data_IF_891332352975
#
_entry.id   IF_891332352975
#
_cell.length_a   1.000
_cell.length_b   1.000
_cell.length_c   1.000
_cell.angle_alpha   90.00
_cell.angle_beta   90.00
_cell.angle_gamma   90.00
#
_symmetry.space_group_name_H-M   'P 1'
#
loop_
_entity.id
_entity.type
_entity.pdbx_description
1 polymer ?
#
# COMPACT_ATOMS: atom_id res chain seq x y z
N UNK A 1 -21.45 -1.27 -10.75
CA UNK A 1 -22.35 -2.50 -9.88
C UNK A 1 -22.43 -3.79 -10.51
N UNK A 2 -22.63 -3.83 -12.01
CA UNK A 2 -22.93 -4.84 -13.15
C UNK A 2 -21.26 -5.41 -12.88
N UNK A 3 -19.79 -5.07 -12.69
CA UNK A 3 -18.68 -5.69 -12.51
C UNK A 3 -19.24 -6.46 -11.39
N UNK A 4 -19.59 -6.00 -10.25
CA UNK A 4 -20.11 -7.07 -8.92
C UNK A 4 -21.09 -7.56 -9.25
N UNK A 5 -22.17 -7.63 -9.81
CA UNK A 5 -23.08 -8.91 -10.21
C UNK A 5 -22.44 -9.98 -10.96
N UNK A 6 -21.19 -9.52 -12.22
CA UNK A 6 -20.92 -10.38 -13.37
C UNK A 6 -19.72 -11.31 -12.17
N UNK A 7 -18.83 -10.53 -11.43
CA UNK A 7 -18.04 -11.73 -10.35
C UNK A 7 -18.68 -12.25 -9.32
N UNK A 8 -19.70 -12.21 -9.15
CA UNK A 8 -20.97 -12.96 -8.36
C UNK A 8 -21.10 -14.41 -9.31
N UNK A 9 -21.91 -14.13 -10.26
CA UNK A 9 -22.27 -14.97 -11.29
C UNK A 9 -20.72 -16.02 -11.80
N UNK A 10 -19.90 -15.36 -11.82
CA UNK A 10 -18.98 -16.16 -12.86
C UNK A 10 -18.02 -16.61 -11.75
N UNK A 11 -17.86 -16.14 -10.43
CA UNK A 11 -17.16 -16.81 -9.55
C UNK A 11 -18.08 -17.80 -8.97
N UNK A 12 -19.19 -17.76 -9.16
CA UNK A 12 -20.53 -18.67 -8.18
C UNK A 12 -20.17 -18.10 -7.11
N UNK A 13 -20.47 -16.87 -6.48
CA UNK A 13 -20.56 -16.19 -5.09
C UNK A 13 -21.61 -16.65 -4.42
N UNK A 14 -21.24 -17.01 -3.10
CA UNK A 14 -22.88 -16.76 -2.30
C UNK A 14 -23.34 -15.60 -2.35
N UNK A 15 -22.90 -14.51 -2.56
CA UNK A 15 -23.19 -12.68 -2.48
C UNK A 15 -22.16 -11.78 -3.25
N UNK A 16 -23.15 -10.63 -3.66
CA UNK A 16 -22.28 -10.08 -4.19
C UNK A 16 -21.22 -9.61 -3.67
N UNK A 17 -19.75 -9.46 -4.15
CA UNK A 17 -18.73 -9.36 -3.48
C UNK A 17 -18.48 -7.27 -3.11
N UNK A 18 -19.48 -6.78 -2.26
CA UNK A 18 -19.43 -5.25 -2.34
C UNK A 18 -17.99 -5.16 -1.41
N UNK A 19 -17.02 -5.68 -0.97
CA UNK A 19 -15.95 -5.46 -0.41
C UNK A 19 -15.08 -6.80 -0.60
N UNK A 20 -13.97 -6.35 -1.41
CA UNK A 20 -12.91 -7.05 -2.19
C UNK A 20 -11.61 -6.54 -1.68
N UNK A 21 -10.86 -7.43 -1.13
CA UNK A 21 -9.43 -7.08 -0.75
C UNK A 21 -8.37 -8.04 -1.32
N UNK A 22 -7.58 -7.10 -1.74
CA UNK A 22 -6.27 -7.85 -2.60
C UNK A 22 -5.07 -8.00 -2.17
N UNK A 23 -4.56 -8.89 -2.04
CA UNK A 23 -2.71 -9.33 -1.37
C UNK A 23 -1.72 -9.10 -2.75
N UNK A 24 -0.73 -8.74 -2.55
CA UNK A 24 0.60 -8.97 -3.59
C UNK A 24 1.53 -8.97 -2.30
N UNK A 25 2.55 -9.61 -3.17
CA UNK A 25 3.83 -10.20 -2.09
C UNK A 25 4.91 -9.44 -3.46
N UNK A 26 5.47 -8.76 -2.47
CA UNK A 26 6.39 -8.22 -3.41
C UNK A 26 7.98 -8.12 -2.26
N UNK A 27 9.22 -9.01 -3.24
CA UNK A 27 10.22 -9.07 -2.79
C UNK A 27 11.06 -7.42 -3.04
N UNK A 28 11.98 -7.38 -1.34
CA UNK A 28 12.36 -5.77 -1.14
C UNK A 28 13.52 -6.15 -1.62
N UNK A 29 14.68 -6.11 -2.63
CA UNK A 29 16.01 -6.20 -2.97
C UNK A 29 16.74 -7.15 -1.69
N UNK A 30 16.30 -8.38 -1.44
CA UNK A 30 17.39 -9.41 -0.49
C UNK A 30 17.04 -9.52 0.41
N UNK A 31 16.24 -8.74 1.19
CA UNK A 31 16.37 -8.64 2.47
C UNK A 31 15.23 -8.50 3.67
N UNK A 32 13.81 -8.32 2.68
CA UNK A 32 12.65 -8.00 3.29
C UNK A 32 11.50 -8.33 2.69
N UNK A 33 10.59 -9.00 2.75
CA UNK A 33 9.30 -9.67 1.74
C UNK A 33 8.38 -8.35 2.11
N UNK A 34 7.28 -7.61 1.73
CA UNK A 34 6.50 -7.02 2.27
C UNK A 34 5.68 -7.22 1.45
N UNK A 35 4.10 -8.03 2.36
CA UNK A 35 2.52 -8.08 1.75
C UNK A 35 2.12 -6.82 1.53
N UNK A 36 1.56 -6.56 0.42
CA UNK A 36 0.52 -4.86 -0.13
C UNK A 36 -0.74 -5.85 0.20
N UNK A 37 -1.89 -4.60 0.97
CA UNK A 37 -3.53 -5.01 0.80
C UNK A 37 -3.75 -3.97 0.73
N UNK A 38 -4.64 -4.11 -0.64
CA UNK A 38 -5.91 -2.72 -1.17
C UNK A 38 -7.12 -3.58 -0.75
N UNK A 39 -8.11 -2.41 -1.20
CA UNK A 39 -9.26 -2.60 -0.49
C UNK A 39 -10.82 -1.88 -1.36
N UNK A 40 -11.33 -2.32 -1.65
CA UNK A 40 -12.18 -1.84 -2.88
C UNK A 40 -13.83 -2.38 -2.14
N UNK A 41 -14.38 -1.08 -1.90
CA UNK A 41 -15.94 -1.20 -1.91
C UNK A 41 -16.75 -0.71 -2.89
N UNK A 42 -17.58 -1.19 -2.96
CA UNK A 42 -18.70 -1.32 -3.98
C UNK A 42 -18.38 -0.76 -5.35
N UNK A 43 -16.73 -1.37 -5.77
CA UNK A 43 -16.31 -1.50 -6.55
C UNK A 43 -15.20 -0.17 -7.40
N UNK A 44 -15.20 0.45 -5.97
CA UNK A 44 -14.00 1.66 -5.68
C UNK A 44 -13.01 1.49 -5.04
N UNK A 45 -11.83 2.06 -5.24
CA UNK A 45 -10.62 2.01 -4.38
C UNK A 45 -10.55 2.45 -3.02
N UNK A 46 -10.78 2.03 -1.64
CA UNK A 46 -10.52 2.58 -0.70
C UNK A 46 -9.64 3.04 0.10
N UNK A 47 -8.52 4.04 -0.25
CA UNK A 47 -6.96 3.69 -0.69
C UNK A 47 -6.75 4.09 1.46
N UNK A 48 -7.87 4.47 2.21
CA UNK A 48 -8.08 5.03 3.67
C UNK A 48 -7.73 3.32 4.37
N UNK A 49 -7.65 2.27 4.18
CA UNK A 49 -8.20 0.96 4.73
C UNK A 49 -6.35 -0.10 3.71
N UNK A 50 -5.89 0.60 2.99
CA UNK A 50 -4.85 0.04 2.41
C UNK A 50 -3.84 -0.20 3.59
N UNK A 51 -3.53 -1.47 3.67
CA UNK A 51 -2.14 -1.90 4.47
C UNK A 51 -0.95 -2.71 3.47
N UNK A 52 0.07 -2.59 4.29
CA UNK A 52 1.01 -3.10 4.39
C UNK A 52 2.14 -3.88 5.57
N UNK A 53 2.37 -5.29 5.23
CA UNK A 53 2.62 -6.69 6.12
C UNK A 53 4.01 -6.50 5.87
N UNK A 54 4.95 -6.52 6.78
CA UNK A 54 6.01 -7.01 6.97
C UNK A 54 6.45 -8.64 7.12
N UNK A 55 6.59 -9.39 6.55
CA UNK A 55 6.74 -10.54 6.43
C UNK A 55 8.06 -11.01 6.94
N UNK A 56 8.11 -11.78 8.17
CA UNK A 56 9.52 -12.07 8.51
C UNK A 56 9.81 -13.11 7.92
N UNK A 57 11.74 -13.05 7.97
CA UNK A 57 13.32 -13.19 6.81
C UNK A 57 12.67 -14.40 6.54
N UNK A 58 12.34 -15.53 7.47
CA UNK A 58 12.44 -16.81 7.28
C UNK A 58 11.53 -17.32 6.35
N UNK A 59 10.54 -16.37 6.12
CA UNK A 59 9.37 -16.58 5.05
C UNK A 59 9.85 -15.93 3.41
N UNK A 60 10.67 -15.19 3.62
CA UNK A 60 10.74 -14.19 2.43
C UNK A 60 11.07 -14.79 0.90
N UNK A 61 11.77 -16.63 1.69
CA UNK A 61 11.94 -17.07 0.20
C UNK A 61 10.78 -17.81 -0.86
N UNK A 62 9.63 -17.54 0.18
CA UNK A 62 8.67 -18.56 -0.03
C UNK A 62 7.25 -17.78 0.10
N UNK A 63 6.95 -17.06 -1.67
CA UNK A 63 5.76 -16.41 -2.13
C UNK A 63 4.42 -17.14 -1.42
N UNK A 64 4.60 -18.23 -1.18
CA UNK A 64 3.29 -19.11 -1.17
C UNK A 64 3.03 -19.02 0.84
N UNK A 65 4.12 -19.28 1.17
CA UNK A 65 4.41 -18.53 3.06
C UNK A 65 3.84 -17.07 3.39
N UNK A 66 4.94 -16.56 2.37
CA UNK A 66 4.29 -15.05 2.89
C UNK A 66 3.04 -15.03 2.66
N UNK A 67 2.48 -15.82 1.21
CA UNK A 67 0.68 -15.53 1.23
C UNK A 67 0.16 -15.59 2.71
N UNK A 68 0.21 -17.16 2.97
CA UNK A 68 -0.28 -17.82 4.15
C UNK A 68 -0.21 -16.58 5.24
N UNK A 69 1.15 -16.53 5.79
CA UNK A 69 1.39 -15.28 6.52
C UNK A 69 0.58 -14.00 7.00
N UNK A 70 0.28 -13.39 5.37
CA UNK A 70 0.08 -12.16 5.52
C UNK A 70 -2.07 -12.38 5.53
N UNK A 71 -2.55 -13.23 4.77
CA UNK A 71 -3.73 -13.48 4.97
C UNK A 71 -4.16 -14.18 6.67
N UNK A 72 -3.38 -14.67 7.73
CA UNK A 72 -3.66 -14.92 8.59
C UNK A 72 -3.52 -14.18 9.40
N UNK A 73 -2.35 -13.40 9.43
CA UNK A 73 -2.56 -12.31 10.38
C UNK A 73 -3.57 -11.34 10.07
N UNK A 74 -3.74 -11.23 8.83
CA UNK A 74 -4.70 -9.95 8.55
C UNK A 74 -6.87 -10.65 9.34
N UNK A 75 -6.61 -11.79 9.17
CA UNK A 75 -7.95 -12.54 9.65
C UNK A 75 -7.81 -13.18 10.83
N UNK A 76 -6.74 -13.34 11.90
CA UNK A 76 -7.21 -13.30 13.35
C UNK A 76 -7.03 -12.41 13.84
N UNK A 77 -6.75 -10.68 13.06
CA UNK A 77 -7.26 -9.38 13.46
C UNK A 77 -8.29 -8.94 13.29
N UNK A 78 -9.41 -9.83 12.13
CA UNK A 78 -10.77 -9.67 11.91
C UNK A 78 -11.65 -9.87 13.12
N UNK A 79 -10.98 -11.63 13.30
CA UNK A 79 -11.40 -12.22 14.42
C UNK A 79 -11.56 -11.96 15.67
N UNK A 80 -10.49 -11.05 16.07
CA UNK A 80 -10.14 -9.99 17.26
C UNK A 80 -11.11 -8.96 17.89
N UNK A 81 -11.24 -8.26 16.22
CA UNK A 81 -12.17 -7.37 15.95
C UNK A 81 -13.53 -7.50 16.18
N UNK A 82 -13.99 -8.66 15.71
CA UNK A 82 -15.57 -9.47 16.06
C UNK A 82 -15.84 -9.29 17.72
N UNK A 83 -14.91 -10.41 18.01
CA UNK A 83 -15.34 -10.58 19.61
C UNK A 83 -15.26 -9.36 20.39
N UNK A 84 -14.29 -8.66 20.07
CA UNK A 84 -14.34 -7.30 21.17
C UNK A 84 -15.43 -6.47 20.64
N UNK A 85 -16.21 -6.30 19.20
CA UNK A 85 -17.29 -5.72 18.93
C UNK A 85 -18.55 -6.22 19.46
N UNK A 86 -18.75 -7.74 19.72
CA UNK A 86 -19.86 -8.23 20.61
C UNK A 86 -20.18 -7.64 22.07
N UNK A 87 -18.99 -7.20 22.63
CA UNK A 87 -19.48 -7.11 23.82
C UNK A 87 -19.26 -5.60 24.32
N UNK A 88 -18.53 -4.89 23.47
CA UNK A 88 -18.37 -3.00 23.45
C UNK A 88 -19.57 -2.13 22.57
N UNK A 89 -20.27 -2.84 21.88
CA UNK A 89 -21.30 -2.38 21.03
C UNK A 89 -22.43 -2.74 21.85
N UNK A 90 -23.04 -3.13 22.70
CA UNK A 90 -23.64 -3.34 24.22
C UNK A 90 -23.53 -2.67 24.50
N UNK A 91 -22.61 -1.97 25.30
CA UNK A 91 -22.13 -1.25 26.44
C UNK A 91 -22.52 0.11 25.94
N UNK A 92 -21.36 0.73 24.98
CA UNK A 92 -20.72 1.48 24.62
C UNK A 92 -21.23 2.40 23.54
N UNK A 93 -21.89 2.00 22.30
CA UNK A 93 -21.80 2.75 20.62
C UNK A 93 -21.02 2.97 20.36
N UNK A 94 -19.80 2.42 20.90
CA UNK A 94 -18.61 3.01 20.01
C UNK A 94 -18.40 2.30 18.77
N UNK A 95 -17.52 3.10 17.46
CA UNK A 95 -17.01 3.52 16.45
C UNK A 95 -16.35 2.19 16.28
N UNK A 96 -16.90 1.10 15.41
CA UNK A 96 -16.17 -0.46 14.97
C UNK A 96 -14.82 0.31 14.39
N UNK A 97 -14.18 -0.71 14.80
CA UNK A 97 -12.79 -0.60 14.21
C UNK A 97 -12.36 -1.24 12.53
N UNK A 98 -12.19 -0.17 12.16
CA UNK A 98 -12.47 -0.59 10.11
C UNK A 98 -11.70 -2.01 10.05
N UNK A 99 -11.01 -2.75 11.02
CA UNK A 99 -10.72 -4.29 10.25
C UNK A 99 -12.17 -4.93 10.71
N UNK A 100 -13.10 -4.72 11.33
CA UNK A 100 -14.36 -5.85 11.76
C UNK A 100 -15.48 -5.69 10.67
N UNK A 101 -14.62 -5.04 9.24
CA UNK A 101 -15.43 -5.82 8.03
C UNK A 101 -14.88 -7.02 7.55
N UNK A 102 -15.17 -7.63 7.63
CA UNK A 102 -14.99 -9.13 6.65
C UNK A 102 -15.03 -8.62 4.84
N UNK A 103 -14.14 -8.72 4.16
CA UNK A 103 -13.95 -9.19 2.76
C UNK A 103 -15.04 -10.09 2.46
N UNK A 104 -16.23 -10.05 1.37
CA UNK A 104 -16.68 -11.12 0.83
C UNK A 104 -15.82 -11.82 -0.10
N UNK A 105 -15.10 -11.46 -0.55
CA UNK A 105 -13.97 -11.55 -1.93
C UNK A 105 -12.42 -11.46 -1.26
N UNK A 106 -11.40 -12.61 -1.17
CA UNK A 106 -10.43 -12.18 -1.10
C UNK A 106 -9.30 -12.59 -2.80
N UNK A 107 -8.53 -11.51 -2.94
CA UNK A 107 -8.19 -11.70 -4.62
C UNK A 107 -6.55 -11.80 -4.04
N UNK A 108 -5.44 -12.86 -4.45
CA UNK A 108 -4.67 -13.14 -4.42
C UNK A 108 -3.60 -12.73 -5.83
N UNK A 109 -2.37 -12.11 -6.25
CA UNK A 109 -1.85 -11.50 -6.76
C UNK A 109 -1.17 -13.01 -7.41
N UNK A 110 -1.63 -13.94 -7.79
CA UNK A 110 -0.57 -15.45 -8.10
C UNK A 110 -1.89 -16.32 -8.91
N UNK A 111 -1.29 -17.51 -8.96
CA UNK A 111 -1.70 -18.77 -9.40
C UNK A 111 -2.17 -19.82 -8.43
N UNK A 112 -2.47 -20.68 -8.69
CA UNK A 112 -2.94 -22.03 -8.04
C UNK A 112 -2.15 -22.05 -6.60
N UNK A 113 -0.93 -22.13 -6.82
CA UNK A 113 0.34 -22.43 -5.20
C UNK A 113 -0.35 -21.30 -4.48
N UNK A 114 -0.20 -19.76 -4.63
CA UNK A 114 -0.81 -18.98 -3.75
C UNK A 114 -2.22 -18.71 -3.37
N UNK A 115 -3.55 -19.41 -4.02
CA UNK A 115 -4.42 -19.60 -3.98
C UNK A 115 -4.55 -20.64 -2.83
N UNK A 116 -3.66 -21.96 -2.90
CA UNK A 116 -3.60 -22.97 -2.30
C UNK A 116 -3.28 -22.50 -0.49
N UNK A 117 -2.20 -21.66 -0.77
CA UNK A 117 -1.63 -20.81 0.45
C UNK A 117 -2.43 -20.02 1.56
N UNK A 118 -3.44 -19.25 0.93
CA UNK A 118 -4.33 -18.63 1.38
C UNK A 118 -5.56 -19.20 1.87
N UNK A 119 -6.01 -19.98 1.12
CA UNK A 119 -7.41 -21.25 1.25
C UNK A 119 -6.51 -22.10 2.77
N UNK A 120 -5.63 -22.60 2.55
CA UNK A 120 -5.29 -23.27 4.13
C UNK A 120 -4.98 -22.05 5.39
N UNK A 121 -4.92 -21.04 5.03
CA UNK A 121 -4.77 -19.78 6.18
C UNK A 121 -6.16 -19.47 6.49
N UNK A 122 -7.36 -19.60 5.81
CA UNK A 122 -8.76 -19.25 6.36
C UNK A 122 -9.11 -21.16 6.99
N UNK A 123 -8.72 -21.84 6.50
CA UNK A 123 -8.87 -23.24 7.04
C UNK A 123 -8.82 -22.99 8.39
N UNK A 124 -7.14 -22.85 8.72
CA UNK A 124 -6.82 -22.95 9.88
C UNK A 124 -7.16 -21.90 10.99
N UNK A 125 -8.08 -20.83 10.30
CA UNK A 125 -8.94 -20.40 11.57
C UNK A 125 -10.50 -20.17 11.71
N UNK A 126 -10.62 -21.62 10.77
CA UNK A 126 -11.88 -21.98 10.86
C UNK A 126 -13.22 -20.67 9.38
N UNK A 127 -12.39 -20.11 9.02
CA UNK A 127 -13.01 -19.37 7.80
C UNK A 127 -13.61 -19.24 7.11
N UNK A 128 -14.73 -20.24 6.52
CA UNK A 128 -15.50 -20.32 5.32
C UNK A 128 -16.50 -19.39 4.76
N UNK A 129 -17.00 -18.53 5.23
CA UNK A 129 -17.61 -17.28 4.92
C UNK A 129 -16.88 -16.75 4.20
N UNK A 130 -15.54 -16.66 3.59
CA UNK A 130 -15.07 -15.78 2.75
C UNK A 130 -15.21 -16.01 1.55
N UNK A 131 -15.01 -15.42 0.54
CA UNK A 131 -14.71 -16.42 -0.85
C UNK A 131 -13.29 -16.20 -1.68
N UNK A 132 -12.47 -16.72 -1.84
CA UNK A 132 -11.27 -16.41 -2.83
C UNK A 132 -11.08 -16.82 -3.77
N UNK A 133 -10.27 -15.46 -4.84
CA UNK A 133 -9.44 -16.13 -6.06
C UNK A 133 -8.26 -16.12 -6.25
N UNK A 134 -7.70 -16.54 -7.40
CA UNK A 134 -6.27 -15.69 -7.49
C UNK A 134 -6.40 -15.37 -8.75
N UNK A 135 -5.64 -14.02 -9.16
CA UNK A 135 -5.59 -13.95 -10.71
C UNK A 135 -3.78 -13.63 -10.90
N UNK A 136 -3.40 -14.34 -12.07
CA UNK A 136 -2.57 -14.82 -12.62
C UNK A 136 -1.93 -13.75 -13.56
N UNK A 137 -1.15 -13.16 -14.03
CA UNK A 137 -0.20 -12.37 -14.55
C UNK A 137 -0.56 -12.92 -16.02
N UNK A 138 -0.06 -14.19 -16.40
CA UNK A 138 -0.26 -14.79 -17.90
C UNK A 138 -2.02 -15.34 -17.97
N UNK A 139 -1.83 -14.32 -18.98
CA UNK A 139 -3.43 -15.07 -19.99
C UNK A 139 -4.81 -14.27 -18.69
N UNK A 140 -3.74 -13.75 -17.64
CA UNK A 140 -5.61 -13.51 -16.53
C UNK A 140 -6.56 -14.52 -16.25
N UNK A 141 -5.56 -15.21 -16.16
CA UNK A 141 -6.54 -16.92 -15.53
C UNK A 141 -6.98 -16.25 -14.01
N UNK A 142 -8.10 -16.98 -14.00
CA UNK A 142 -8.41 -17.06 -12.49
C UNK A 142 -8.75 -18.09 -11.72
N UNK A 143 -7.61 -18.37 -10.67
CA UNK A 143 -7.86 -19.69 -10.04
C UNK A 143 -8.57 -19.54 -9.20
N UNK A 144 -9.46 -20.62 -8.56
CA UNK A 144 -10.27 -20.87 -7.63
C UNK A 144 -10.15 -21.64 -6.47
N UNK A 145 -10.05 -22.05 -5.14
CA UNK A 145 -9.34 -23.06 -4.61
C UNK A 145 -10.25 -24.43 -4.68
N UNK A 146 -9.08 -25.04 -5.32
CA UNK A 146 -9.12 -26.40 -5.50
C UNK A 146 -9.34 -26.79 -6.97
N UNK A 147 -9.46 -26.15 -7.52
CA UNK A 147 -9.77 -26.68 -9.16
C UNK A 147 -8.40 -27.21 -9.44
N UNK A 148 -7.98 -27.45 -10.43
CA UNK A 148 -7.26 -28.30 -11.50
C UNK A 148 -6.67 -27.20 -12.51
N UNK A 149 -7.77 -26.40 -13.28
CA UNK A 149 -8.10 -25.90 -13.85
C UNK A 149 -8.62 -24.66 -13.85
N UNK A 150 -8.01 -23.55 -14.41
CA UNK A 150 -8.20 -22.41 -14.44
C UNK A 150 -9.69 -21.41 -15.08
N UNK A 151 -9.83 -20.79 -14.50
CA UNK A 151 -11.57 -20.57 -14.96
C UNK A 151 -10.87 -19.14 -16.08
N UNK A 152 -11.42 -18.75 -17.67
CA UNK A 152 -11.10 -18.10 -18.04
C UNK A 152 -12.59 -17.35 -18.17
N UNK A 153 -12.36 -16.07 -18.17
CA UNK A 153 -13.33 -15.24 -17.86
C UNK A 153 -12.97 -14.51 -19.35
N UNK A 154 -14.13 -14.30 -19.88
CA UNK A 154 -14.02 -13.09 -21.20
C UNK A 154 -13.87 -11.74 -21.23
N UNK A 155 -12.67 -11.48 -21.87
CA UNK A 155 -12.00 -10.08 -21.86
C UNK A 155 -12.44 -9.01 -21.82
N UNK A 156 -13.62 -8.95 -22.56
CA UNK A 156 -15.23 -7.92 -21.97
C UNK A 156 -15.73 -8.16 -21.50
N UNK A 157 -15.78 -8.89 -19.70
CA UNK A 157 -16.39 -8.85 -18.89
C UNK A 157 -15.75 -7.50 -17.98
N UNK A 158 -17.23 -6.85 -17.73
CA UNK A 158 -16.70 -5.80 -17.07
C UNK A 158 -16.11 -6.24 -15.24
N UNK A 159 -16.64 -7.44 -15.13
CA UNK A 159 -15.71 -8.23 -13.68
C UNK A 159 -14.32 -8.61 -13.79
N UNK A 160 -14.00 -9.17 -14.94
CA UNK A 160 -12.49 -8.98 -15.62
C UNK A 160 -12.16 -8.08 -15.24
N UNK A 161 -12.33 -6.79 -15.86
CA UNK A 161 -11.78 -5.62 -15.51
C UNK A 161 -11.71 -4.90 -14.06
N UNK A 162 -12.51 -5.31 -13.47
CA UNK A 162 -12.77 -4.53 -11.86
C UNK A 162 -11.75 -5.73 -11.29
N UNK A 163 -11.49 -6.71 -11.58
CA UNK A 163 -10.72 -7.94 -10.99
C UNK A 163 -8.99 -7.41 -11.52
N UNK A 164 -8.89 -7.25 -12.76
CA UNK A 164 -7.48 -6.62 -13.15
C UNK A 164 -7.52 -4.94 -12.50
N UNK A 165 -8.29 -4.51 -12.71
CA UNK A 165 -7.90 -3.03 -11.54
C UNK A 165 -7.22 -3.22 -9.89
N UNK A 166 -8.19 -3.99 -9.41
CA UNK A 166 -7.97 -4.12 -8.08
C UNK A 166 -6.50 -4.87 -8.23
N UNK A 167 -5.99 -6.20 -8.85
CA UNK A 167 -4.74 -6.35 -8.98
C UNK A 167 -3.48 -5.39 -9.45
N UNK A 168 -4.05 -4.30 -10.10
CA UNK A 168 -2.82 -3.79 -10.68
C UNK A 168 -2.89 -2.47 -9.67
N UNK A 169 -4.25 -1.93 -8.73
CA UNK A 169 -3.61 -0.79 -8.07
C UNK A 169 -3.10 -1.76 -6.53
N UNK A 170 -3.19 -3.02 -6.35
CA UNK A 170 -2.42 -3.86 -5.44
C UNK A 170 -0.93 -4.07 -5.66
N UNK A 171 -0.41 -3.97 -6.96
CA UNK A 171 0.97 -4.14 -7.59
C UNK A 171 1.52 -2.73 -7.14
N UNK A 172 0.81 -1.45 -7.92
CA UNK A 172 0.77 -0.27 -8.32
C UNK A 172 1.25 -0.13 -6.52
N UNK A 173 0.24 0.07 -5.66
CA UNK A 173 0.72 0.16 -4.01
C UNK A 173 1.88 -0.28 -3.46
N UNK A 174 2.17 -1.62 -3.86
CA UNK A 174 3.23 -2.37 -3.49
C UNK A 174 4.53 -1.51 -4.07
N UNK A 175 4.63 -1.04 -5.60
CA UNK A 175 5.63 -0.75 -6.45
C UNK A 175 6.05 1.01 -5.63
N UNK A 176 5.05 1.50 -4.91
CA UNK A 176 5.41 3.03 -4.57
C UNK A 176 6.35 3.10 -3.31
N UNK A 177 5.71 1.96 -2.48
CA UNK A 177 6.55 1.59 -1.28
C UNK A 177 8.19 1.60 -1.44
N UNK A 178 7.99 0.20 -2.76
CA UNK A 178 9.98 -0.13 -2.58
C UNK A 178 10.51 1.27 -3.10
N UNK A 179 9.65 2.40 -4.27
CA UNK A 179 10.68 3.56 -4.51
C UNK A 179 10.56 3.93 -3.52
N UNK A 180 10.09 4.45 -2.59
CA UNK A 180 10.11 5.27 -0.86
C UNK A 180 10.98 4.62 0.27
N UNK A 181 11.44 3.28 0.23
CA UNK A 181 12.44 2.55 0.76
C UNK A 181 13.46 2.75 0.52
N UNK A 182 13.82 2.33 -0.99
CA UNK A 182 14.74 2.64 -1.75
C UNK A 182 15.42 3.91 -1.89
N UNK A 183 14.14 5.34 -2.46
CA UNK A 183 14.75 6.19 -1.82
C UNK A 183 15.53 6.57 -0.37
N UNK A 184 14.52 5.91 0.23
CA UNK A 184 15.59 6.63 1.86
C UNK A 184 16.89 5.54 2.30
N UNK A 185 16.67 4.61 1.86
CA UNK A 185 18.17 3.60 2.12
C UNK A 185 19.22 4.15 1.35
N UNK A 186 19.13 4.99 -0.25
CA UNK A 186 19.80 5.61 -0.91
C UNK A 186 19.95 7.32 -0.35
N UNK A 187 19.25 7.83 0.39
CA UNK A 187 19.77 8.94 0.97
C UNK A 187 20.17 8.78 2.03
N UNK A 188 19.88 7.81 3.25
CA UNK A 188 20.82 7.27 4.22
C UNK A 188 22.29 7.31 3.99
N UNK A 189 22.53 6.59 2.68
CA UNK A 189 24.03 6.15 1.98
C UNK A 189 24.66 7.45 1.56
N UNK A 190 23.99 8.30 0.74
CA UNK A 190 24.43 9.26 0.57
C UNK A 190 24.87 10.63 2.16
N UNK A 191 24.11 10.63 2.67
CA UNK A 191 24.28 11.57 4.04
C UNK A 191 25.63 10.43 4.64
N UNK A 192 25.57 9.37 4.75
CA UNK A 192 26.42 8.44 5.38
C UNK A 192 27.51 9.00 5.15
N UNK A 193 28.05 9.19 3.51
CA UNK A 193 29.31 9.88 3.32
C UNK A 193 30.03 11.10 3.67
N UNK A 194 29.04 11.66 4.55
CA UNK A 194 29.31 13.32 4.98
C UNK A 194 29.82 12.90 6.03
N UNK A 195 31.17 14.15 6.28
CA UNK A 195 32.03 13.85 7.13
C UNK A 195 31.45 14.68 8.21
N UNK A 196 31.23 13.89 9.57
CA UNK A 196 30.61 14.53 10.93
C UNK A 196 29.31 14.71 10.70
N UNK A 197 28.49 14.11 10.13
CA UNK A 197 27.18 13.86 9.85
C UNK A 197 26.87 12.36 10.68
N UNK A 198 26.89 12.41 12.26
CA UNK A 198 26.09 10.97 12.71
C UNK A 198 24.97 10.91 12.76
N UNK A 199 24.24 9.47 12.83
CA UNK A 199 22.63 8.91 12.78
C UNK A 199 21.90 9.77 13.61
N UNK A 200 21.64 10.97 14.49
CA UNK A 200 21.07 11.81 15.27
C UNK A 200 21.03 12.99 14.47
N UNK A 201 21.72 13.89 13.69
CA UNK A 201 21.85 14.36 12.75
C UNK A 201 21.10 14.18 11.40
N UNK A 202 21.41 13.27 11.36
CA UNK A 202 20.69 12.56 9.90
C UNK A 202 18.97 12.83 9.93
N UNK A 203 18.78 12.13 10.63
CA UNK A 203 17.54 11.65 11.00
C UNK A 203 16.71 12.99 11.12
N UNK A 204 17.08 14.21 11.68
CA UNK A 204 17.06 15.76 12.16
C UNK A 204 16.97 16.06 10.50
N UNK A 205 17.79 16.02 10.19
CA UNK A 205 17.84 16.34 8.47
C UNK A 205 16.34 15.85 7.83
N UNK A 206 15.93 14.46 7.80
CA UNK A 206 15.48 13.86 6.64
C UNK A 206 14.52 13.84 7.35
N UNK A 207 13.77 14.03 8.72
CA UNK A 207 12.70 15.09 9.45
C UNK A 207 11.96 16.05 9.06
N UNK A 208 13.23 16.92 8.80
CA UNK A 208 12.89 18.47 8.44
C UNK A 208 12.40 18.56 6.91
N UNK A 209 13.55 18.09 6.52
CA UNK A 209 13.78 18.45 4.61
C UNK A 209 13.31 17.14 3.82
N UNK A 210 12.60 15.53 4.66
CA UNK A 210 12.02 14.77 4.12
C UNK A 210 12.45 14.62 2.58
N UNK A 211 13.69 14.94 2.12
CA UNK A 211 14.05 14.49 0.49
C UNK A 211 15.23 14.96 0.43
N UNK A 212 16.61 14.53 -0.16
CA UNK A 212 17.54 15.30 -0.44
C UNK A 212 17.83 15.89 -1.39
N UNK A 213 16.32 15.58 -2.28
CA UNK A 213 16.20 17.12 -3.18
C UNK A 213 15.62 18.36 -2.67
N UNK A 214 14.63 18.47 -1.37
CA UNK A 214 14.60 19.26 -0.64
C UNK A 214 15.82 19.91 -0.17
N UNK A 215 16.37 19.02 0.72
CA UNK A 215 18.12 19.25 0.81
C UNK A 215 19.08 20.42 0.16
N UNK A 216 19.28 20.12 -1.42
CA UNK A 216 19.63 20.45 -2.15
C UNK A 216 18.71 21.55 -2.52
N UNK A 217 18.06 21.85 -2.52
CA UNK A 217 17.22 23.36 -2.61
C UNK A 217 17.57 24.44 -1.81
N UNK A 218 17.66 23.79 -0.24
CA UNK A 218 17.45 24.50 0.78
C UNK A 218 19.31 25.63 1.04
N UNK A 219 19.17 26.61 1.56
CA UNK A 219 20.49 27.05 1.72
C UNK A 219 21.34 26.87 2.89
N UNK A 220 22.64 27.15 3.28
CA UNK A 220 23.54 26.74 4.11
C UNK A 220 23.08 26.75 5.53
N UNK A 221 22.00 28.34 5.55
CA UNK A 221 21.65 29.02 6.83
C UNK A 221 20.43 28.05 7.15
N UNK A 222 19.80 27.83 6.33
CA UNK A 222 18.27 26.54 6.28
C UNK A 222 18.64 25.15 6.81
N UNK A 223 19.99 24.53 6.42
CA UNK A 223 20.18 23.23 7.11
C UNK A 223 20.87 23.80 8.25
N UNK A 224 21.71 24.81 8.20
CA UNK A 224 22.24 25.33 9.72
C UNK A 224 21.46 25.30 10.69
N UNK A 225 19.93 25.95 10.51
CA UNK A 225 18.48 25.84 11.55
C UNK A 225 17.94 24.42 11.48
N UNK A 226 18.60 23.30 11.36
CA UNK A 226 18.24 22.18 11.69
C UNK A 226 18.78 21.95 13.54
N UNK A 227 17.72 21.40 14.76
CA UNK A 227 18.26 20.80 15.71
C UNK A 227 19.70 20.20 15.51
N UNK A 228 21.03 20.72 16.36
CA UNK A 228 22.12 19.74 16.03
C UNK A 228 23.33 19.94 15.19
N UNK A 229 22.96 20.81 13.70
CA UNK A 229 23.84 21.62 12.79
C UNK A 229 23.64 22.41 12.70
N UNK A 230 25.43 22.92 13.40
CA UNK A 230 26.10 24.11 13.25
C UNK A 230 26.56 24.75 11.70
N UNK A 231 26.77 25.96 11.61
CA UNK A 231 27.05 26.67 10.29
C UNK A 231 28.14 25.52 9.81
N UNK A 232 29.38 25.55 10.65
CA UNK A 232 30.29 24.35 9.87
C UNK A 232 29.69 23.45 9.42
N UNK A 233 28.64 22.67 9.70
CA UNK A 233 28.37 20.92 9.14
C UNK A 233 27.22 21.68 7.96
N UNK A 234 26.68 22.51 8.94
CA UNK A 234 25.71 22.54 7.48
C UNK A 234 26.56 23.27 6.02
N UNK A 235 27.50 24.06 6.29
CA UNK A 235 28.32 24.10 4.70
C UNK A 235 29.31 23.14 3.98
N UNK A 236 29.49 22.08 5.05
CA UNK A 236 29.68 20.59 4.45
C UNK A 236 29.19 20.20 3.62
N UNK A 237 27.80 20.02 4.16
CA UNK A 237 26.21 19.05 3.83
C UNK A 237 26.42 19.89 2.77
N UNK A 238 25.79 21.40 2.42
CA UNK A 238 25.89 22.18 1.37
C UNK A 238 26.56 21.59 0.12
N UNK A 239 28.09 21.80 0.19
CA UNK A 239 28.64 21.72 -0.84
C UNK A 239 28.83 20.50 -0.92
N UNK A 240 29.00 18.87 0.04
CA UNK A 240 28.67 17.51 -0.82
C UNK A 240 27.18 17.54 -1.47
N UNK A 241 26.51 18.03 -1.09
CA UNK A 241 25.05 17.85 -1.77
C UNK A 241 25.29 18.22 -3.06
N UNK A 242 25.84 19.56 -3.89
CA UNK A 242 26.26 20.55 -4.72
C UNK A 242 27.17 19.43 -5.49
N UNK A 243 28.46 18.80 -4.70
CA UNK A 243 29.18 17.87 -5.53
C UNK A 243 28.49 17.36 -6.69
N UNK A 244 27.36 16.62 -5.56
CA UNK A 244 26.66 15.03 -6.50
C UNK A 244 25.82 15.60 -7.58
N UNK A 245 25.86 16.86 -7.96
CA UNK A 245 24.99 17.40 -8.88
C UNK A 245 26.07 17.67 -10.21
N UNK A 246 27.14 17.67 -10.16
CA UNK A 246 27.81 17.76 -10.71
C UNK A 246 28.22 16.48 -11.38
N UNK A 247 28.53 15.81 -10.83
CA UNK A 247 28.82 14.38 -10.97
C UNK A 247 28.07 13.20 -12.23
N UNK A 248 27.18 14.01 -12.39
CA UNK A 248 26.08 13.44 -13.54
C UNK A 248 25.13 11.80 -13.12
N UNK A 249 25.15 11.91 -11.68
CA UNK A 249 24.06 11.18 -10.54
C UNK A 249 22.70 12.05 -10.80
N UNK A 250 22.22 11.25 -11.94
CA UNK A 250 20.68 11.87 -12.24
C UNK A 250 19.82 10.91 -11.53
N UNK A 251 19.47 11.62 -9.75
CA UNK A 251 18.97 11.01 -9.45
C UNK A 251 17.29 11.25 -9.74
N UNK A 252 17.10 10.24 -10.76
CA UNK A 252 15.50 9.93 -11.06
C UNK A 252 14.65 10.19 -10.15
N UNK A 253 14.07 11.55 -9.55
CA UNK A 253 13.16 12.02 -8.09
C UNK A 253 13.03 13.35 -8.09
N UNK A 254 12.51 14.09 -9.73
CA UNK A 254 11.58 14.91 -10.01
C UNK A 254 9.97 14.53 -9.03
N UNK A 255 9.72 13.22 -9.67
CA UNK A 255 8.42 12.95 -9.19
C UNK A 255 8.33 12.69 -8.00
N UNK A 256 8.95 12.39 -7.27
CA UNK A 256 9.06 12.00 -5.64
C UNK A 256 8.45 12.54 -4.83
N UNK A 257 8.60 14.11 -5.10
CA UNK A 257 8.29 15.26 -3.58
C UNK A 257 6.55 15.46 -4.28
N UNK A 258 5.86 14.92 -4.86
CA UNK A 258 4.57 14.78 -5.26
C UNK A 258 3.80 13.75 -4.39
N UNK A 259 4.48 13.01 -4.01
CA UNK A 259 3.98 11.28 -3.03
C UNK A 259 4.30 11.63 -1.63
N UNK A 260 4.97 12.14 -1.20
CA UNK A 260 5.09 12.33 0.32
C UNK A 260 4.54 13.67 0.94
N UNK A 261 3.38 13.56 0.73
CA UNK A 261 2.53 14.89 1.60
C UNK A 261 1.89 13.35 2.89
N UNK A 262 2.25 14.27 4.14
CA UNK A 262 2.01 13.61 5.27
C UNK A 262 0.35 13.90 5.42
N UNK A 263 -0.38 13.08 6.07
CA UNK A 263 -1.62 12.88 6.26
C UNK A 263 -1.69 14.07 7.51
N UNK A 264 -2.77 15.24 7.22
CA UNK A 264 -2.66 16.24 8.48
C UNK A 264 -2.51 17.91 7.82
N UNK A 265 -3.88 18.03 7.57
CA UNK A 265 -4.47 19.45 7.43
C UNK A 265 -5.62 19.53 6.51
N UNK A 266 -6.48 19.22 6.74
CA UNK A 266 -7.93 20.16 5.92
C UNK A 266 -8.19 21.00 6.47
N UNK A 267 -7.79 22.48 5.62
CA UNK A 267 -7.95 24.00 5.87
C UNK A 267 -8.88 23.59 4.45
N UNK A 268 -10.50 23.36 4.94
CA UNK A 268 -11.20 23.78 3.84
C UNK A 268 -11.14 25.53 3.19
N UNK A 269 -11.12 25.81 1.96
CA UNK A 269 -11.15 26.98 1.49
C UNK A 269 -13.17 27.53 1.65
N UNK A 270 -13.51 28.81 2.65
CA UNK A 270 -14.91 28.81 2.53
C UNK A 270 -14.94 29.04 0.82
N UNK A 271 -16.14 28.56 0.01
CA UNK A 271 -16.56 28.82 -0.87
C UNK A 271 -17.36 30.70 -0.72
N UNK A 272 -17.07 31.51 -1.77
CA UNK A 272 -17.34 32.35 -1.19
C UNK A 272 -18.35 32.65 -2.72
N UNK A 273 -19.67 32.77 -2.78
CA UNK A 273 -21.00 32.90 -3.20
C UNK A 273 -21.16 33.92 -3.92
N UNK A 274 -20.54 34.00 -5.29
CA UNK A 274 -21.29 34.84 -6.24
C UNK A 274 -22.20 34.54 -7.82
N UNK A 275 -23.37 34.62 -7.41
CA UNK A 275 -24.64 35.13 -8.33
C UNK A 275 -24.12 34.89 -9.80
N UNK A 276 -24.59 34.07 -10.65
CA UNK A 276 -24.92 33.95 -11.97
C UNK A 276 -26.47 33.97 -12.15
N UNK A 277 -27.12 35.01 -12.72
CA UNK A 277 -28.12 35.57 -13.05
C UNK A 277 -28.21 34.86 -14.46
N UNK A 278 -29.97 34.47 -14.68
CA UNK A 278 -30.89 34.24 -15.68
C UNK A 278 -30.01 34.92 -16.83
N UNK A 279 -30.25 34.78 -18.18
CA UNK A 279 -30.64 34.86 -19.37
C UNK A 279 -31.29 33.77 -20.30
N UNK A 280 -32.64 33.85 -20.42
CA UNK A 280 -33.48 32.73 -21.23
C UNK A 280 -32.71 33.15 -22.64
N UNK A 281 -32.67 32.46 -23.94
CA UNK A 281 -33.35 31.98 -24.79
C UNK A 281 -33.12 30.89 -25.57
#
# INVERSE_FOLDING_TARGET
WQALLELEEELQLSRTPLRIECYDISNISGTSVVASMVVFEDGLAKKSEYRRFIIDTDTAQDDTRAMHQVITRRMKRLLADRNVNQSEVAETGGKLSKFAYPPQLIVVDGGAPQVAAAQRALDELGITDIALCGLAKRLEEVWMPGDKDPLILPRTSEGMYLLQRIRDEAHRFAITFHRSRRSKVMLESLLDEIPQLGETRRAALLDRFGSVTAMRKATAEELASTPGIGATIATIIFNHLQSLSQSGVELAGAELAALIWPLGRYLTPKAECSTWRHKSY
#
